data_IF_049351017699
#
_entry.id   IF_049351017699
#
_cell.length_a   1.000
_cell.length_b   1.000
_cell.length_c   1.000
_cell.angle_alpha   90.00
_cell.angle_beta   90.00
_cell.angle_gamma   90.00
#
_symmetry.space_group_name_H-M   'P 1'
#
loop_
_entity.id
_entity.type
_entity.pdbx_description
1 polymer ?
#
# COMPACT_ATOMS: atom_id res chain seq x y z
N UNK A 1 0.01 34.87 4.11
CA UNK A 1 -1.02 35.09 4.82
C UNK A 1 -2.14 34.98 3.95
N UNK A 2 -3.01 35.00 2.81
CA UNK A 2 -4.12 34.75 2.16
C UNK A 2 -4.82 34.04 2.21
N UNK A 3 -4.28 32.66 2.07
CA UNK A 3 -4.55 31.58 1.68
C UNK A 3 -5.50 30.64 2.87
N UNK A 4 -5.40 30.94 3.69
CA UNK A 4 -5.43 30.55 5.10
C UNK A 4 -7.26 30.55 5.61
N UNK A 5 -7.68 31.52 5.36
CA UNK A 5 -8.81 32.27 5.53
C UNK A 5 -10.14 31.70 4.25
N UNK A 6 -9.84 30.89 3.13
CA UNK A 6 -10.80 30.33 1.95
C UNK A 6 -10.61 28.87 2.48
N UNK A 7 -9.88 28.27 3.23
CA UNK A 7 -10.36 26.66 3.84
C UNK A 7 -11.62 26.73 5.20
N UNK A 8 -11.42 27.61 5.68
CA UNK A 8 -12.18 27.85 7.54
C UNK A 8 -13.63 28.14 6.77
N UNK A 9 -14.22 28.93 5.40
CA UNK A 9 -15.01 29.47 5.11
C UNK A 9 -16.09 28.20 4.34
N UNK A 10 -15.36 27.13 3.60
CA UNK A 10 -15.79 26.11 3.13
C UNK A 10 -16.58 24.74 4.20
N UNK A 11 -15.61 24.88 5.64
CA UNK A 11 -16.50 23.89 6.69
C UNK A 11 -17.26 24.31 7.77
N UNK A 12 -18.02 25.72 7.48
CA UNK A 12 -18.40 26.30 8.18
C UNK A 12 -19.92 26.39 7.85
N UNK A 13 -20.06 25.54 6.50
CA UNK A 13 -21.67 25.25 6.15
C UNK A 13 -22.28 24.20 5.96
N UNK A 14 -21.94 23.52 6.11
CA UNK A 14 -22.54 21.71 6.18
C UNK A 14 -23.42 21.96 7.18
N UNK A 15 -24.91 21.30 6.86
CA UNK A 15 -25.97 20.99 7.33
C UNK A 15 -25.80 19.65 8.62
N UNK A 16 -26.13 19.69 10.28
CA UNK A 16 -25.41 19.05 11.14
C UNK A 16 -26.80 17.55 10.83
N UNK A 17 -27.29 17.17 9.89
CA UNK A 17 -28.17 16.20 9.96
C UNK A 17 -27.02 14.94 9.45
N UNK A 18 -25.82 15.15 8.73
CA UNK A 18 -25.09 14.24 8.14
C UNK A 18 -24.40 13.44 8.62
N UNK A 19 -23.79 14.57 10.03
CA UNK A 19 -23.21 13.51 10.39
C UNK A 19 -23.41 12.51 12.04
N UNK A 20 -24.64 12.50 12.15
CA UNK A 20 -25.15 11.51 12.97
C UNK A 20 -24.74 9.93 12.52
N UNK A 21 -25.05 9.73 11.19
CA UNK A 21 -24.91 8.34 10.36
C UNK A 21 -23.60 7.76 10.04
N UNK A 22 -22.47 9.14 10.08
CA UNK A 22 -21.23 8.11 9.22
C UNK A 22 -20.81 7.61 10.96
N UNK A 23 -20.71 8.39 12.07
CA UNK A 23 -20.17 7.86 13.42
C UNK A 23 -20.81 6.57 13.88
N UNK A 24 -21.92 6.35 13.37
CA UNK A 24 -22.21 4.86 14.01
C UNK A 24 -21.41 3.51 13.24
N UNK A 25 -20.81 3.52 12.01
CA UNK A 25 -20.34 2.75 11.73
C UNK A 25 -18.42 2.76 11.24
N UNK A 26 -17.97 3.73 12.58
CA UNK A 26 -16.65 3.76 13.08
C UNK A 26 -16.31 3.41 14.21
N UNK A 27 -16.98 2.58 15.09
CA UNK A 27 -16.73 2.42 16.16
C UNK A 27 -16.22 0.79 16.31
N UNK A 28 -16.26 0.09 14.88
CA UNK A 28 -16.02 -1.30 15.49
C UNK A 28 -14.91 -1.78 15.20
N UNK A 29 -13.99 -0.69 14.85
CA UNK A 29 -12.42 -0.98 14.40
C UNK A 29 -11.09 0.21 15.29
N UNK A 30 -11.84 0.78 16.19
CA UNK A 30 -10.27 1.21 17.73
C UNK A 30 -10.07 0.15 18.41
N UNK A 31 -9.83 -0.93 18.05
CA UNK A 31 -8.62 -1.83 18.95
C UNK A 31 -7.66 -0.81 19.52
N UNK A 32 -7.76 -1.12 21.15
CA UNK A 32 -7.23 0.01 21.71
C UNK A 32 -5.71 -0.14 21.35
N UNK A 33 -5.28 0.98 21.28
CA UNK A 33 -3.28 1.84 21.22
C UNK A 33 -2.57 0.77 22.07
N UNK A 34 -3.57 -0.01 23.44
CA UNK A 34 -2.69 -0.38 24.67
C UNK A 34 -1.92 -1.93 24.17
N UNK A 35 -2.71 -2.35 23.38
CA UNK A 35 -2.36 -3.54 22.62
C UNK A 35 -0.52 -3.54 22.23
N UNK A 36 -0.54 -2.65 21.16
CA UNK A 36 0.28 -2.79 19.86
C UNK A 36 1.77 -1.96 20.78
N UNK A 37 1.89 -1.39 21.73
CA UNK A 37 2.80 -0.62 21.51
C UNK A 37 3.56 -1.20 23.23
N UNK A 38 4.06 -1.95 23.31
CA UNK A 38 4.51 -2.85 24.33
C UNK A 38 5.67 -3.09 24.11
N UNK A 39 6.60 -2.65 22.97
CA UNK A 39 7.88 -2.74 22.97
C UNK A 39 8.84 -2.27 23.96
N UNK A 40 10.23 -2.39 24.04
CA UNK A 40 11.18 -1.68 24.97
C UNK A 40 12.00 -0.29 24.08
N UNK A 41 11.10 0.74 23.88
CA UNK A 41 10.94 1.54 23.83
C UNK A 41 11.72 2.76 24.85
N UNK A 42 12.44 3.46 24.92
CA UNK A 42 12.86 4.54 25.86
C UNK A 42 11.73 4.95 26.28
N UNK A 43 10.57 5.38 26.41
CA UNK A 43 9.46 5.76 26.55
C UNK A 43 9.20 4.90 27.41
N UNK A 44 8.77 3.78 26.94
CA UNK A 44 8.02 2.81 27.55
C UNK A 44 8.72 2.58 28.60
N UNK A 45 10.76 2.30 28.89
CA UNK A 45 11.49 1.82 29.87
C UNK A 45 11.83 3.01 30.86
N UNK A 46 11.11 4.17 30.36
CA UNK A 46 10.61 5.52 32.05
C UNK A 46 9.59 4.86 32.32
N UNK A 47 8.20 4.59 31.67
CA UNK A 47 7.30 4.13 32.18
C UNK A 47 7.89 2.95 33.47
N UNK A 48 8.65 1.99 32.75
CA UNK A 48 8.53 0.62 33.57
C UNK A 48 9.43 1.01 34.46
N UNK A 49 9.93 2.35 34.93
CA UNK A 49 10.96 2.32 36.12
C UNK A 49 12.53 1.81 35.85
N UNK A 50 12.64 1.73 34.14
CA UNK A 50 13.93 0.78 33.92
C UNK A 50 14.84 1.82 33.36
N UNK A 51 14.44 3.28 33.21
CA UNK A 51 15.29 4.12 32.37
C UNK A 51 15.01 5.33 33.17
N UNK A 52 15.78 6.60 33.41
CA UNK A 52 15.12 7.66 33.66
C UNK A 52 14.92 8.93 31.99
N UNK A 53 15.41 8.38 31.08
CA UNK A 53 15.21 9.26 30.24
C UNK A 53 14.59 9.02 28.84
N UNK A 54 13.76 9.32 28.04
CA UNK A 54 12.91 8.90 27.17
C UNK A 54 13.37 9.14 25.47
N UNK A 55 14.63 9.58 26.13
CA UNK A 55 15.23 10.48 24.43
C UNK A 55 15.53 9.14 23.44
N UNK A 56 15.44 9.49 21.92
CA UNK A 56 16.23 8.86 21.44
C UNK A 56 17.77 8.99 20.86
N UNK A 57 18.35 8.22 21.28
CA UNK A 57 20.21 8.31 21.37
C UNK A 57 20.41 8.65 19.46
N UNK A 58 19.31 9.36 18.31
CA UNK A 58 19.87 9.23 17.33
C UNK A 58 19.68 10.58 16.87
N UNK A 59 17.97 11.17 17.50
CA UNK A 59 17.43 12.47 17.09
C UNK A 59 17.32 13.56 18.12
N UNK A 60 17.92 13.05 19.49
CA UNK A 60 16.85 13.19 20.87
C UNK A 60 15.62 13.79 21.03
N UNK A 61 14.94 13.32 20.30
CA UNK A 61 13.35 13.56 20.58
C UNK A 61 12.86 12.32 21.41
N UNK A 62 11.36 12.33 21.96
CA UNK A 62 11.24 11.50 22.31
C UNK A 62 11.20 9.97 22.38
N UNK A 63 11.33 8.85 22.28
CA UNK A 63 11.71 7.14 21.40
C UNK A 63 10.61 6.97 21.59
N UNK A 64 9.45 6.77 21.13
CA UNK A 64 7.97 5.69 21.01
C UNK A 64 8.61 4.76 20.00
N UNK A 65 7.40 3.79 20.02
CA UNK A 65 7.62 2.80 18.77
C UNK A 65 7.47 3.71 17.48
N UNK A 66 6.53 4.05 17.19
CA UNK A 66 6.33 4.88 16.26
C UNK A 66 7.28 5.72 15.56
N UNK A 67 7.78 6.57 16.95
CA UNK A 67 9.44 7.00 16.74
C UNK A 67 9.97 6.43 15.80
N UNK A 68 10.69 5.15 16.50
CA UNK A 68 11.75 4.40 15.82
C UNK A 68 11.48 3.60 14.40
N UNK A 69 10.14 3.63 14.45
CA UNK A 69 9.51 2.45 13.11
C UNK A 69 9.17 3.70 12.47
N UNK A 70 9.19 4.78 12.06
CA UNK A 70 8.50 6.00 11.01
C UNK A 70 8.77 7.26 11.61
N UNK A 71 9.41 8.09 12.19
CA UNK A 71 9.29 9.68 12.19
C UNK A 71 10.96 10.08 12.60
N UNK A 72 11.50 9.24 13.13
CA UNK A 72 12.63 9.64 13.54
C UNK A 72 13.67 10.12 12.17
N UNK A 73 14.12 11.74 12.37
CA UNK A 73 14.50 12.26 11.20
C UNK A 73 15.70 11.71 11.22
N UNK A 74 16.89 11.19 11.81
CA UNK A 74 18.34 10.90 11.77
C UNK A 74 18.04 9.22 11.28
N UNK A 75 16.71 8.60 11.32
CA UNK A 75 16.67 7.17 10.62
C UNK A 75 16.20 7.19 9.20
N UNK A 76 15.24 8.38 9.24
CA UNK A 76 15.04 8.61 7.57
C UNK A 76 16.28 9.08 6.70
N UNK A 77 17.26 9.73 7.52
CA UNK A 77 18.41 10.59 6.63
C UNK A 77 19.69 9.63 6.52
N UNK A 78 19.68 8.78 7.40
CA UNK A 78 20.27 7.34 6.98
C UNK A 78 19.75 6.29 6.36
N UNK A 79 18.46 6.91 5.53
CA UNK A 79 17.85 5.33 4.59
C UNK A 79 17.23 4.43 4.96
N UNK A 80 17.37 4.12 6.87
CA UNK A 80 16.96 2.97 7.05
C UNK A 80 15.53 3.34 7.22
N UNK A 81 14.41 4.20 6.56
CA UNK A 81 13.26 3.58 5.92
C UNK A 81 12.93 3.38 4.47
N UNK A 82 14.14 3.89 3.50
CA UNK A 82 14.28 3.36 2.48
C UNK A 82 14.21 2.20 2.06
N UNK A 83 15.52 1.60 3.24
CA UNK A 83 15.94 0.52 2.94
C UNK A 83 14.62 -0.55 3.39
N UNK A 84 13.80 0.04 4.01
CA UNK A 84 12.30 -0.99 4.70
C UNK A 84 11.65 -1.08 3.12
N UNK A 85 11.14 0.54 2.55
CA UNK A 85 10.87 0.18 1.53
C UNK A 85 10.81 -0.24 0.58
N UNK A 86 12.28 -0.30 -0.09
CA UNK A 86 12.93 -0.71 -0.78
C UNK A 86 13.13 -2.43 -1.25
N UNK A 87 13.04 -3.02 -0.01
CA UNK A 87 12.35 -4.36 0.26
C UNK A 87 11.01 -5.04 0.27
N UNK A 88 10.24 -4.30 0.54
CA UNK A 88 8.85 -4.57 0.28
C UNK A 88 8.45 -3.88 -0.81
N UNK A 89 9.18 -2.94 -1.96
CA UNK A 89 8.62 -2.58 -3.24
C UNK A 89 9.50 -4.07 -4.26
N UNK A 90 10.42 -4.60 -3.68
CA UNK A 90 11.07 -5.80 -4.32
C UNK A 90 10.36 -6.58 -4.43
N UNK A 91 9.39 -7.24 -3.27
CA UNK A 91 8.53 -8.09 -3.17
C UNK A 91 7.31 -7.96 -3.81
N UNK A 92 6.60 -6.76 -3.58
CA UNK A 92 5.40 -6.47 -4.79
C UNK A 92 5.78 -6.40 -6.60
N UNK A 93 7.10 -5.70 -6.72
CA UNK A 93 7.32 -5.66 -8.03
C UNK A 93 7.32 -7.31 -8.98
N UNK A 94 8.07 -8.34 -7.65
CA UNK A 94 8.19 -9.54 -7.90
C UNK A 94 7.13 -9.65 -8.26
N UNK A 95 5.54 -9.95 -7.23
CA UNK A 95 4.43 -10.14 -7.16
C UNK A 95 3.82 -10.38 -8.65
N UNK A 96 3.87 -8.62 -9.42
CA UNK A 96 3.06 -8.00 -9.90
C UNK A 96 3.62 -8.89 -11.52
N UNK A 97 5.19 -8.62 -11.43
CA UNK A 97 5.82 -9.50 -12.64
C UNK A 97 5.47 -10.88 -12.85
N UNK A 98 5.61 -11.86 -11.98
CA UNK A 98 5.28 -12.91 -12.11
C UNK A 98 3.82 -12.79 -12.72
N UNK A 99 2.77 -12.49 -12.23
CA UNK A 99 1.47 -12.28 -11.97
C UNK A 99 1.33 -12.14 -13.77
N UNK A 100 1.99 -11.23 -14.47
CA UNK A 100 1.86 -11.09 -15.88
C UNK A 100 2.09 -11.85 -16.93
N UNK A 101 2.78 -12.99 -16.32
CA UNK A 101 3.44 -14.14 -16.99
C UNK A 101 1.87 -15.41 -17.17
N UNK A 102 1.35 -15.48 -16.10
CA UNK A 102 -0.13 -16.34 -16.12
C UNK A 102 -1.11 -16.02 -16.63
N UNK A 103 -0.99 -14.81 -17.53
CA UNK A 103 -2.55 -14.31 -17.99
C UNK A 103 -2.61 -15.43 -19.09
N UNK A 104 -3.84 -16.47 -18.07
CA UNK A 104 -4.14 -17.90 -19.11
C UNK A 104 -5.53 -17.56 -20.01
N UNK A 105 -5.77 -17.46 -21.01
CA UNK A 105 -7.13 -17.56 -22.01
C UNK A 105 -7.97 -17.96 -20.97
N UNK A 106 -9.30 -17.88 -20.41
CA UNK A 106 -10.54 -17.68 -19.93
C UNK A 106 -10.78 -18.75 -20.46
N UNK A 107 -10.56 -19.97 -19.61
CA UNK A 107 -10.93 -21.43 -19.96
C UNK A 107 -12.78 -20.95 -18.66
N UNK A 108 -13.60 -21.10 -19.35
CA UNK A 108 -15.18 -21.27 -18.88
C UNK A 108 -15.54 -22.49 -18.10
N UNK A 109 -14.43 -22.49 -16.58
CA UNK A 109 -15.23 -23.87 -15.40
C UNK A 109 -16.70 -23.25 -15.32
N UNK A 110 -17.26 -24.15 -15.71
CA UNK A 110 -18.64 -24.15 -15.21
C UNK A 110 -18.81 -25.22 -14.39
N UNK A 111 -18.64 -24.98 -12.97
CA UNK A 111 -18.83 -25.91 -11.59
C UNK A 111 -20.10 -26.19 -11.48
N UNK A 112 -20.23 -27.52 -11.99
CA UNK A 112 -21.46 -27.86 -11.76
C UNK A 112 -21.85 -28.79 -10.94
N UNK A 113 -22.69 -28.24 -9.39
CA UNK A 113 -22.28 -29.00 -8.54
C UNK A 113 -23.57 -30.04 -8.58
N UNK A 114 -22.65 -31.59 -8.55
CA UNK A 114 -23.81 -32.80 -8.48
C UNK A 114 -23.98 -33.28 -6.85
N UNK A 115 -25.33 -33.20 -6.53
CA UNK A 115 -25.29 -33.80 -5.28
C UNK A 115 -25.11 -35.14 -5.18
N UNK A 116 -24.91 -36.28 -4.26
CA UNK A 116 -24.87 -37.88 -4.05
C UNK A 116 -26.43 -38.48 -4.60
N UNK A 117 -26.71 -39.09 -5.06
CA UNK A 117 -27.92 -39.77 -4.91
C UNK A 117 -28.39 -39.61 -6.68
N UNK A 118 -28.01 -38.66 -7.58
CA UNK A 118 -28.42 -38.44 -8.45
C UNK A 118 -29.83 -38.32 -9.69
N UNK A 119 -30.49 -37.69 -8.72
CA UNK A 119 -31.75 -37.28 -9.62
C UNK A 119 -32.34 -36.05 -9.05
N UNK A 120 -32.61 -34.89 -10.02
CA UNK A 120 -33.70 -34.36 -10.15
C UNK A 120 -33.14 -32.47 -10.28
N UNK A 121 -33.48 -32.18 -11.23
CA UNK A 121 -32.68 -30.99 -11.45
C UNK A 121 -33.56 -29.73 -10.16
N UNK A 122 -32.96 -28.48 -9.60
CA UNK A 122 -33.24 -27.75 -9.70
C UNK A 122 -33.91 -26.85 -10.63
N UNK A 123 -35.47 -26.51 -10.18
CA UNK A 123 -35.79 -25.45 -11.09
C UNK A 123 -35.32 -23.96 -10.94
N UNK A 124 -34.01 -23.10 -10.49
CA UNK A 124 -33.18 -22.40 -9.86
C UNK A 124 -32.62 -22.67 -11.48
N UNK A 125 -33.08 -21.35 -12.37
CA UNK A 125 -31.98 -21.38 -13.57
C UNK A 125 -30.85 -21.05 -12.98
N UNK A 126 -29.85 -21.45 -13.05
CA UNK A 126 -28.44 -20.92 -13.27
C UNK A 126 -27.97 -19.54 -13.73
N UNK A 127 -28.47 -19.04 -12.88
CA UNK A 127 -27.93 -17.53 -13.76
C UNK A 127 -26.32 -18.07 -14.19
N UNK A 128 -25.86 -17.31 -15.08
CA UNK A 128 -24.56 -17.32 -15.49
C UNK A 128 -24.29 -16.41 -14.48
N UNK A 129 -22.94 -16.20 -13.17
CA UNK A 129 -22.47 -15.27 -12.76
C UNK A 129 -21.05 -15.35 -13.74
N UNK A 130 -21.88 -13.81 -14.68
CA UNK A 130 -20.01 -13.88 -15.43
C UNK A 130 -19.77 -12.94 -14.13
N UNK A 131 -18.40 -14.01 -13.58
CA UNK A 131 -17.82 -13.24 -12.29
C UNK A 131 -16.49 -12.60 -13.23
N UNK A 132 -16.26 -12.70 -14.49
CA UNK A 132 -15.24 -12.22 -15.63
C UNK A 132 -15.52 -10.96 -14.87
N UNK A 133 -14.84 -10.19 -14.62
CA UNK A 133 -14.26 -8.64 -14.10
C UNK A 133 -13.61 -8.65 -14.62
N UNK A 134 -13.58 -7.46 -15.64
CA UNK A 134 -11.81 -8.09 -16.38
C UNK A 134 -11.03 -6.79 -15.68
N UNK A 135 -10.07 -7.63 -15.63
CA UNK A 135 -9.10 -7.22 -15.14
C UNK A 135 -8.15 -5.94 -15.38
N UNK A 136 -7.59 -5.14 -15.25
CA UNK A 136 -6.67 -3.99 -15.36
C UNK A 136 -5.58 -4.43 -16.10
N UNK A 137 -5.05 -5.57 -16.66
CA UNK A 137 -4.64 -6.04 -17.53
C UNK A 137 -4.57 -6.58 -18.66
N UNK A 138 -6.15 -6.71 -18.67
CA UNK A 138 -7.26 -7.37 -19.72
C UNK A 138 -6.91 -6.69 -21.32
N UNK A 139 -7.09 -6.90 -22.28
CA UNK A 139 -6.89 -6.83 -23.66
C UNK A 139 -5.78 -5.85 -24.58
N UNK A 140 -4.50 -6.77 -23.46
CA UNK A 140 -3.27 -6.25 -24.13
C UNK A 140 -2.31 -7.35 -23.68
N UNK A 141 -1.11 -7.90 -24.31
CA UNK A 141 -0.50 -9.02 -23.77
C UNK A 141 1.43 -7.95 -23.78
N UNK A 142 1.21 -6.78 -24.14
CA UNK A 142 2.84 -6.08 -24.25
C UNK A 142 2.90 -5.37 -22.92
N UNK A 143 2.16 -5.66 -21.93
CA UNK A 143 2.13 -4.99 -21.24
C UNK A 143 4.43 -4.69 -20.16
N UNK A 144 4.78 -3.85 -19.85
CA UNK A 144 6.28 -3.69 -19.20
C UNK A 144 6.21 -3.48 -17.86
N UNK A 145 6.43 -4.04 -17.00
CA UNK A 145 6.47 -3.65 -15.55
C UNK A 145 8.08 -3.14 -15.14
N UNK A 146 7.71 -2.23 -14.44
CA UNK A 146 9.32 -1.38 -14.12
C UNK A 146 9.24 -0.79 -12.67
N UNK A 147 10.17 -0.51 -11.85
CA UNK A 147 10.22 -0.40 -10.71
C UNK A 147 11.59 0.57 -10.30
N UNK A 148 11.38 1.85 -9.54
CA UNK A 148 12.42 2.26 -8.93
C UNK A 148 13.63 1.66 -8.04
N UNK A 149 13.67 0.55 -8.59
CA UNK A 149 15.01 -0.15 -7.72
C UNK A 149 16.17 -0.13 -8.65
N UNK A 150 17.39 -0.24 -8.35
CA UNK A 150 18.59 -0.91 -9.57
C UNK A 150 18.85 -1.95 -9.89
N UNK A 151 17.97 -3.10 -9.41
CA UNK A 151 18.08 -4.10 -10.19
C UNK A 151 16.88 -4.30 -10.94
N UNK A 152 15.67 -3.37 -11.28
CA UNK A 152 14.71 -3.55 -12.23
C UNK A 152 14.94 -2.33 -13.46
N UNK A 153 14.02 -2.86 -14.39
CA UNK A 153 14.10 -1.85 -15.90
C UNK A 153 13.88 -0.60 -15.51
N UNK A 154 14.30 0.53 -16.06
CA UNK A 154 13.81 1.63 -15.76
C UNK A 154 12.72 1.86 -15.98
N UNK A 155 11.40 3.19 -15.71
CA UNK A 155 10.59 3.61 -15.94
C UNK A 155 10.65 3.83 -16.95
N UNK A 156 9.19 4.19 -18.43
CA UNK A 156 9.51 4.60 -19.57
C UNK A 156 9.60 6.05 -19.83
N UNK A 157 10.19 6.58 -20.80
CA UNK A 157 10.77 7.95 -21.14
C UNK A 157 9.81 8.97 -20.38
N UNK A 158 8.45 8.94 -20.67
CA UNK A 158 7.26 9.71 -20.23
C UNK A 158 7.39 9.85 -18.90
N UNK A 159 7.40 9.37 -18.02
CA UNK A 159 7.34 9.06 -16.74
C UNK A 159 8.54 9.54 -16.09
N UNK A 160 9.62 9.43 -16.52
CA UNK A 160 11.16 9.94 -16.24
C UNK A 160 11.32 11.19 -16.58
N UNK A 161 10.85 11.88 -17.61
CA UNK A 161 10.81 12.95 -18.05
C UNK A 161 10.09 14.16 -17.05
N UNK A 162 8.96 13.64 -16.07
CA UNK A 162 8.27 14.41 -15.21
C UNK A 162 9.40 14.45 -13.76
N UNK A 163 8.74 15.23 -12.69
CA UNK A 163 9.05 15.35 -11.59
C UNK A 163 9.35 14.59 -10.52
N UNK A 164 8.27 13.36 -10.91
CA UNK A 164 7.55 12.53 -9.89
C UNK A 164 7.98 11.28 -9.99
N UNK A 165 8.23 10.37 -9.34
CA UNK A 165 8.82 8.65 -9.62
C UNK A 165 7.31 7.63 -8.72
N UNK A 166 7.05 7.42 -9.64
CA UNK A 166 6.29 6.30 -9.06
C UNK A 166 7.27 5.35 -8.44
N UNK A 167 6.67 4.17 -7.59
CA UNK A 167 7.36 2.88 -7.27
C UNK A 167 7.56 2.06 -8.37
N UNK A 168 6.19 1.69 -8.55
CA UNK A 168 5.86 0.83 -9.65
C UNK A 168 5.20 1.34 -10.95
N UNK A 169 6.26 1.47 -12.00
CA UNK A 169 5.20 1.53 -13.24
C UNK A 169 4.48 0.04 -14.09
N UNK A 170 3.40 0.02 -14.75
CA UNK A 170 2.73 -1.27 -15.62
C UNK A 170 2.57 -0.31 -16.90
N UNK A 171 3.17 -0.62 -18.23
CA UNK A 171 2.69 0.11 -19.21
C UNK A 171 2.56 -0.77 -20.44
N UNK A 172 1.67 -0.34 -21.28
CA UNK A 172 1.32 -1.11 -22.45
C UNK A 172 1.50 0.18 -23.27
N UNK A 173 2.15 -0.02 -24.69
CA UNK A 173 2.46 0.91 -25.52
C UNK A 173 1.91 0.57 -26.55
N UNK A 174 1.39 -0.27 -27.19
CA UNK A 174 0.08 -0.96 -27.73
C UNK A 174 -1.23 0.06 -27.66
N UNK A 175 -1.13 -0.26 -25.98
CA UNK A 175 -2.85 0.60 -25.81
C UNK A 175 -2.42 1.94 -25.19
N UNK A 176 -1.24 2.41 -24.99
CA UNK A 176 -1.28 4.18 -24.19
C UNK A 176 -1.37 4.17 -23.26
N UNK A 177 -1.70 2.42 -22.17
CA UNK A 177 -2.15 2.46 -20.99
C UNK A 177 -0.75 2.81 -19.89
N UNK A 178 -0.86 3.12 -18.68
CA UNK A 178 -0.15 3.16 -17.71
C UNK A 178 -0.46 3.05 -16.28
N UNK A 179 -0.30 2.52 -15.33
CA UNK A 179 -0.97 2.46 -14.20
C UNK A 179 0.35 2.24 -13.38
N UNK A 180 0.14 3.41 -12.45
CA UNK A 180 1.27 4.16 -11.47
C UNK A 180 1.00 3.59 -10.19
N UNK A 181 1.83 2.43 -9.45
CA UNK A 181 2.11 2.21 -8.05
C UNK A 181 2.42 2.94 -7.40
N UNK A 182 2.17 3.44 -5.88
CA UNK A 182 2.81 4.27 -5.60
C UNK A 182 2.83 3.56 -3.78
N UNK A 183 3.79 2.95 -3.70
CA UNK A 183 4.11 2.17 -2.18
C UNK A 183 4.37 3.02 -0.83
N UNK A 184 3.65 3.10 -0.43
CA UNK A 184 4.14 3.45 1.30
C UNK A 184 4.26 2.56 2.91
N UNK A 185 5.18 2.93 3.70
CA UNK A 185 5.32 1.80 4.56
C UNK A 185 5.05 2.86 5.65
N UNK A 186 3.52 3.62 6.29
CA UNK A 186 3.57 4.07 7.04
C UNK A 186 3.49 3.45 8.67
N UNK A 187 3.77 3.90 9.64
CA UNK A 187 3.08 3.51 10.76
C UNK A 187 1.76 3.48 11.08
N UNK A 188 1.02 2.39 11.45
CA UNK A 188 -0.45 1.93 11.35
C UNK A 188 -1.85 3.27 11.22
N UNK A 189 -1.57 3.85 12.63
CA UNK A 189 -2.24 5.33 12.92
C UNK A 189 -2.11 6.16 11.55
N UNK A 190 -1.44 5.99 10.65
CA UNK A 190 -0.98 7.08 9.93
C UNK A 190 -1.78 6.66 8.12
N UNK A 191 -2.06 5.52 8.41
CA UNK A 191 -2.49 5.29 7.11
C UNK A 191 -3.13 5.73 6.29
N UNK A 192 -4.80 5.95 6.76
CA UNK A 192 -5.73 6.89 5.99
C UNK A 192 -4.82 7.84 5.45
N UNK A 193 -4.08 9.07 6.34
CA UNK A 193 -3.82 10.47 5.92
C UNK A 193 -2.49 10.19 4.59
N UNK A 194 -1.56 9.45 4.80
CA UNK A 194 -0.73 8.70 4.00
C UNK A 194 -1.40 8.33 2.41
N UNK A 195 -2.45 8.01 2.39
CA UNK A 195 -3.15 6.82 1.32
C UNK A 195 -3.76 8.36 0.48
N UNK A 196 -4.45 8.87 1.23
CA UNK A 196 -5.14 10.26 1.02
C UNK A 196 -4.19 11.36 0.35
N UNK A 197 -3.09 11.44 0.77
CA UNK A 197 -2.06 12.41 0.29
C UNK A 197 -1.10 12.07 -0.78
N UNK A 198 -1.15 10.56 -0.80
CA UNK A 198 -0.16 9.95 -2.04
C UNK A 198 -1.27 9.82 -3.25
N UNK A 199 -2.42 9.70 -2.89
CA UNK A 199 -3.32 9.92 -3.95
C UNK A 199 -3.99 11.13 -4.18
N UNK A 200 -3.85 12.22 -3.59
CA UNK A 200 -3.99 13.65 -4.89
C UNK A 200 -3.03 14.39 -5.08
N UNK A 201 -1.84 13.78 -4.43
CA UNK A 201 -0.21 13.95 -5.21
C UNK A 201 -0.20 13.94 -7.03
N UNK A 202 -0.36 12.10 -7.16
CA UNK A 202 -0.16 11.01 -7.97
C UNK A 202 -1.12 11.37 -9.18
N UNK A 203 -2.71 12.05 -8.81
CA UNK A 203 -3.48 12.29 -9.49
C UNK A 203 -3.39 13.63 -10.51
N UNK A 204 -2.57 14.54 -10.12
CA UNK A 204 -2.27 15.51 -11.06
C UNK A 204 -1.18 14.89 -12.26
N UNK A 205 -0.62 14.20 -11.85
CA UNK A 205 0.63 13.72 -12.58
C UNK A 205 -0.58 12.58 -13.79
N UNK A 206 -1.36 11.57 -13.44
CA UNK A 206 -2.28 10.78 -14.04
C UNK A 206 -3.24 11.93 -15.23
N UNK A 207 -3.77 13.09 -14.73
CA UNK A 207 -4.09 14.24 -15.69
C UNK A 207 -3.16 14.70 -16.94
N UNK A 208 -2.25 15.04 -16.12
CA UNK A 208 -1.05 15.27 -17.48
C UNK A 208 -1.02 14.05 -18.53
N UNK A 209 -0.31 13.18 -18.06
CA UNK A 209 -0.51 11.73 -19.04
C UNK A 209 -2.14 12.05 -19.70
N UNK A 210 -2.82 11.83 -19.73
CA UNK A 210 -4.25 11.91 -20.31
C UNK A 210 -3.88 13.15 -21.11
N UNK A 211 -3.74 14.35 -21.10
CA UNK A 211 -3.72 15.15 -21.66
C UNK A 211 -2.58 14.77 -22.86
N UNK A 212 -1.22 14.11 -22.69
CA UNK A 212 -0.97 13.25 -23.67
C UNK A 212 -1.14 12.05 -24.30
N UNK A 213 -2.39 11.79 -24.24
CA UNK A 213 -3.09 11.04 -25.11
C UNK A 213 -3.06 9.09 -24.04
N UNK A 214 -2.75 9.48 -23.06
CA UNK A 214 -2.29 8.10 -21.68
C UNK A 214 -3.48 7.91 -21.38
N UNK A 215 -4.07 6.77 -21.18
CA UNK A 215 -4.79 6.42 -20.03
C UNK A 215 -3.99 6.21 -18.91
N UNK A 216 -3.57 6.72 -18.13
CA UNK A 216 -2.89 6.90 -16.88
C UNK A 216 -3.94 6.67 -15.49
N UNK A 217 -3.76 5.69 -14.78
CA UNK A 217 -4.44 4.80 -13.60
C UNK A 217 -3.25 4.68 -12.42
N UNK A 218 -3.55 5.79 -11.06
CA UNK A 218 -2.91 5.85 -9.37
C UNK A 218 -3.49 4.88 -8.78
N UNK A 219 -2.61 4.26 -7.96
CA UNK A 219 -2.89 3.41 -6.96
C UNK A 219 -1.44 3.32 -5.64
N UNK A 220 -1.98 3.86 -5.13
CA UNK A 220 -1.39 3.97 -3.85
C UNK A 220 -1.37 2.67 -3.01
N UNK A 221 -0.49 2.32 -2.39
CA UNK A 221 -0.49 1.07 -1.58
C UNK A 221 0.30 1.47 -0.16
N UNK A 222 -0.77 0.94 0.58
CA UNK A 222 -0.09 1.04 2.11
C UNK A 222 0.11 -0.40 2.69
N UNK A 223 1.19 -0.35 3.21
CA UNK A 223 1.45 -1.42 4.41
C UNK A 223 2.38 -0.80 5.07
N UNK A 224 1.57 -1.17 6.58
CA UNK A 224 1.61 -0.79 7.47
C UNK A 224 3.09 -1.50 8.02
N UNK A 225 3.79 -0.60 8.80
CA UNK A 225 5.31 -1.15 9.35
C UNK A 225 5.51 -2.65 10.21
N UNK A 226 4.26 -2.78 11.13
CA UNK A 226 3.85 -3.60 11.38
C UNK A 226 3.48 -4.79 10.97
N UNK A 227 3.33 -4.85 9.99
CA UNK A 227 2.65 -6.05 8.74
C UNK A 227 1.06 -5.67 8.95
N UNK A 228 0.65 -4.62 9.07
CA UNK A 228 -0.84 -4.15 8.57
C UNK A 228 -0.83 -4.36 7.13
N UNK A 229 -1.56 -4.75 6.27
CA UNK A 229 -2.16 -5.10 5.22
C UNK A 229 -3.44 -4.11 5.02
N UNK A 230 -2.73 -2.86 4.25
CA UNK A 230 -3.91 -1.94 3.72
C UNK A 230 -4.91 -2.55 2.73
N UNK A 231 -6.43 -1.91 2.65
CA UNK A 231 -7.15 -2.29 1.62
C UNK A 231 -7.03 -2.29 0.38
N UNK A 232 -5.53 -1.08 -0.01
CA UNK A 232 -5.57 -0.53 -0.83
C UNK A 232 -4.82 -1.74 -1.68
N UNK A 233 -3.71 -2.01 -0.86
CA UNK A 233 -3.05 -3.25 -1.57
C UNK A 233 -4.26 -4.74 -2.22
N UNK A 234 -4.71 -4.96 -1.01
CA UNK A 234 -5.51 -5.61 -1.51
C UNK A 234 -6.45 -5.61 -2.95
N UNK A 235 -6.76 -4.05 -3.12
CA UNK A 235 -7.76 -3.89 -3.88
C UNK A 235 -6.70 -3.36 -5.66
N UNK A 236 -5.67 -3.51 -5.38
CA UNK A 236 -4.05 -3.63 -6.07
C UNK A 236 -4.30 -5.20 -7.13
N UNK A 237 -4.24 -5.77 -6.22
CA UNK A 237 -3.96 -7.44 -6.28
C UNK A 237 -5.08 -8.11 -7.25
N UNK A 238 -6.53 -7.48 -6.81
CA UNK A 238 -7.45 -7.53 -7.06
C UNK A 238 -8.09 -6.91 -8.33
N UNK A 239 -7.50 -5.82 -8.52
CA UNK A 239 -7.68 -5.03 -10.04
C UNK A 239 -6.80 -5.26 -10.62
N UNK A 240 -5.69 -6.48 -10.48
CA UNK A 240 -4.37 -6.72 -11.57
C UNK A 240 -4.44 -8.23 -11.71
N UNK A 241 -6.06 -8.93 -11.06
CA UNK A 241 -6.58 -10.07 -11.60
C UNK A 241 -5.45 -11.09 -10.54
N UNK A 242 -4.96 -10.74 -9.38
CA UNK A 242 -4.31 -11.87 -8.70
C UNK A 242 -5.22 -12.37 -7.50
N UNK A 243 -5.83 -13.47 -7.46
CA UNK A 243 -7.15 -13.88 -6.91
C UNK A 243 -6.42 -14.76 -5.39
N UNK A 244 -7.59 -15.89 -4.73
CA UNK A 244 -7.42 -16.75 -4.37
C UNK A 244 -6.21 -17.04 -3.63
N UNK A 245 -5.40 -17.88 -3.19
CA UNK A 245 -4.46 -18.20 -2.69
C UNK A 245 -3.17 -18.11 -3.04
N UNK A 246 -3.06 -17.31 -4.13
CA UNK A 246 -1.82 -16.34 -4.57
C UNK A 246 -2.10 -14.86 -3.73
N UNK A 247 -2.93 -14.78 -4.07
CA UNK A 247 -3.35 -13.32 -3.70
C UNK A 247 -3.55 -13.17 -1.65
N UNK A 248 -3.56 -14.08 -1.03
CA UNK A 248 -3.42 -14.07 0.42
C UNK A 248 -1.79 -14.67 0.53
N UNK A 249 -1.28 -15.07 -0.02
CA UNK A 249 0.44 -15.82 -0.20
C UNK A 249 0.93 -14.45 -0.48
N UNK A 250 0.79 -13.58 -1.45
CA UNK A 250 1.40 -12.33 -1.59
C UNK A 250 1.39 -11.18 -0.73
N UNK A 251 0.02 -11.12 -0.17
CA UNK A 251 -0.36 -10.36 1.23
C UNK A 251 0.13 -10.11 1.99
N UNK A 252 0.23 -11.65 2.67
CA UNK A 252 1.12 -12.05 3.97
C UNK A 252 2.70 -12.14 3.69
N UNK A 253 3.24 -12.32 2.75
CA UNK A 253 4.90 -12.21 2.02
C UNK A 253 5.15 -10.37 2.77
N UNK A 254 4.44 -9.65 1.53
CA UNK A 254 4.15 -7.97 2.10
C UNK A 254 4.64 -7.74 3.36
N UNK A 255 3.20 -8.07 4.25
CA UNK A 255 3.17 -8.04 5.59
C UNK A 255 4.47 -8.52 6.43
N UNK A 256 5.09 -9.75 5.79
CA UNK A 256 6.47 -10.77 6.62
C UNK A 256 7.32 -9.82 6.18
N UNK A 257 7.94 -9.33 5.25
CA UNK A 257 8.33 -8.36 4.34
C UNK A 257 8.65 -6.86 5.41
N UNK A 258 7.78 -6.32 5.42
CA UNK A 258 7.66 -5.05 6.27
C UNK A 258 7.77 -5.21 7.55
N UNK A 259 7.18 -6.05 8.55
CA UNK A 259 7.64 -6.63 9.58
C UNK A 259 8.93 -6.87 10.07
N UNK A 260 9.75 -7.39 9.38
CA UNK A 260 11.14 -7.95 9.66
C UNK A 260 11.75 -7.24 9.04
N UNK A 261 11.46 -5.97 8.14
CA UNK A 261 12.22 -5.01 7.84
C UNK A 261 12.75 -4.23 9.32
N UNK A 262 11.22 -3.73 9.33
CA UNK A 262 10.79 -3.28 10.92
C UNK A 262 11.87 -3.31 12.03
N UNK A 263 11.70 -5.09 12.06
CA UNK A 263 12.50 -5.37 13.24
C UNK A 263 13.89 -5.31 13.26
N UNK A 264 14.46 -5.15 12.35
CA UNK A 264 16.11 -4.62 11.68
C UNK A 264 16.02 -3.61 12.26
N UNK A 265 15.55 -2.94 11.67
CA UNK A 265 15.23 -1.20 12.27
C UNK A 265 15.44 -1.01 13.37
N UNK A 266 14.13 -1.76 14.22
CA UNK A 266 14.29 -1.74 15.97
C UNK A 266 15.25 -2.22 16.56
N UNK A 267 15.76 -3.51 16.18
CA UNK A 267 16.88 -3.67 16.76
C UNK A 267 18.46 -2.78 16.52
N UNK A 268 18.43 -1.68 15.49
CA UNK A 268 19.50 -1.15 15.30
C UNK A 268 19.01 0.28 16.05
N UNK A 269 18.08 0.70 16.28
CA UNK A 269 17.35 1.79 17.15
C UNK A 269 18.27 2.69 17.56
N UNK A 270 18.85 1.99 18.33
CA UNK A 270 20.02 3.01 19.06
C UNK A 270 21.37 3.36 18.52
N UNK A 271 22.10 2.66 17.45
CA UNK A 271 22.89 2.33 16.47
C UNK A 271 23.23 3.90 16.00
N UNK A 272 24.34 4.41 15.75
CA UNK A 272 24.75 5.81 15.58
C UNK A 272 25.26 5.40 14.18
N UNK A 273 25.68 5.20 13.76
CA UNK A 273 26.22 4.00 12.19
C UNK A 273 25.85 2.99 11.62
N UNK A 274 25.05 3.24 10.71
CA UNK A 274 24.48 1.91 9.86
C UNK A 274 25.64 1.47 9.27
N UNK A 275 26.61 0.16 9.72
CA UNK A 275 27.92 -0.19 8.95
C UNK A 275 27.22 -0.46 7.37
N UNK A 276 27.65 0.31 6.17
CA UNK A 276 27.39 -0.05 4.93
C UNK A 276 27.84 -1.41 4.60
N UNK A 277 27.59 -2.39 4.79
CA UNK A 277 28.16 -3.29 3.75
C UNK A 277 27.30 -3.41 2.85
#
# INVERSE_FOLDING_TARGET
>A
MKQDALVAKCLANRPEILQSRVQDRACDLKRPWSVYDLLPSNANLVRWGKKDDPTCPLCQGRQTTEHVLSSCKVALSQGRYTWRHNRVLQELASVISTAKGEIHPSSTSSTVFITEGGVKKWHGGSIPINTHRKGLLDGCDDWVVSADLPEWERHPNVIRKTALRPDIVIHSASTQQIIMVKLTVPYESRMEEAHAFKEAKYLELSQELKKDGYEAKVMPVEIGARGFVGSSAYGLLSKLSIGGKKRTKALRLLAETAENSSRWIWNRRNERLLHKD
#
